data_IF_231472522946
#
_entry.id   IF_231472522946
#
_cell.length_a   1.000
_cell.length_b   1.000
_cell.length_c   1.000
_cell.angle_alpha   90.00
_cell.angle_beta   90.00
_cell.angle_gamma   90.00
#
_symmetry.space_group_name_H-M   'P 1'
#
loop_
_entity.id
_entity.type
_entity.pdbx_description
1 polymer ?
#
# COMPACT_ATOMS: atom_id res chain seq x y z
N UNK A 1 6.63 -6.72 -12.24
CA UNK A 1 5.65 -5.46 -11.42
C UNK A 1 3.96 -5.34 -12.01
N UNK A 2 4.10 -5.06 -13.42
CA UNK A 2 2.55 -5.01 -14.26
C UNK A 2 1.59 -6.57 -13.91
N UNK A 3 2.09 -7.85 -14.23
CA UNK A 3 1.51 -8.95 -14.16
C UNK A 3 0.99 -8.59 -12.54
N UNK A 4 1.89 -8.18 -11.46
CA UNK A 4 1.61 -8.22 -9.64
C UNK A 4 0.44 -7.27 -9.94
N UNK A 5 0.63 -5.88 -10.85
CA UNK A 5 -0.31 -4.93 -10.33
C UNK A 5 -1.80 -5.40 -10.67
N UNK A 6 -1.99 -5.91 -12.04
CA UNK A 6 -3.45 -6.50 -12.65
C UNK A 6 -3.56 -7.47 -11.48
N UNK A 7 -3.02 -8.30 -11.33
CA UNK A 7 -3.65 -9.56 -10.28
C UNK A 7 -3.71 -9.11 -9.07
N UNK A 8 -3.81 -7.51 -8.14
CA UNK A 8 -4.30 -6.97 -6.97
C UNK A 8 -5.66 -6.17 -7.12
N UNK A 9 -5.56 -5.94 -8.63
CA UNK A 9 -7.28 -5.29 -9.03
C UNK A 9 -8.09 -6.29 -9.60
N UNK A 10 -9.22 -5.58 -8.64
CA UNK A 10 -10.35 -6.24 -9.13
C UNK A 10 -11.70 -5.60 -9.44
N UNK A 11 -12.34 -5.84 -10.29
CA UNK A 11 -13.95 -5.18 -10.67
C UNK A 11 -14.97 -4.97 -8.99
N UNK A 12 -15.08 -3.97 -8.93
CA UNK A 12 -15.93 -3.03 -7.50
C UNK A 12 -15.37 -3.66 -6.05
N UNK A 13 -13.80 -4.09 -6.40
CA UNK A 13 -13.31 -3.82 -5.33
C UNK A 13 -12.86 -2.57 -4.78
N UNK A 14 -12.02 -2.41 -3.58
CA UNK A 14 -11.56 -1.10 -2.76
C UNK A 14 -12.24 -0.95 -1.69
N UNK A 15 -12.49 0.20 -0.90
CA UNK A 15 -12.55 0.09 0.75
C UNK A 15 -12.09 -0.29 1.61
N UNK A 16 -12.76 -0.38 2.73
CA UNK A 16 -11.33 -0.46 3.80
C UNK A 16 -11.20 -2.21 3.99
N UNK A 17 -9.80 -2.59 4.23
CA UNK A 17 -9.45 -3.65 4.52
C UNK A 17 -9.85 -4.43 5.73
N UNK A 18 -9.97 -5.84 6.12
CA UNK A 18 -10.84 -6.65 6.87
C UNK A 18 -9.62 -7.74 7.37
N UNK A 19 -9.71 -8.16 8.43
CA UNK A 19 -9.16 -8.92 8.80
C UNK A 19 -7.56 -8.82 9.12
N UNK A 20 -6.78 -9.66 9.60
CA UNK A 20 -4.79 -9.64 9.32
C UNK A 20 -4.59 -8.51 8.91
N UNK A 21 -5.28 -8.04 7.49
CA UNK A 21 -4.68 -6.87 6.68
C UNK A 21 -5.01 -5.70 7.13
N UNK A 22 -5.81 -5.47 7.93
CA UNK A 22 -6.44 -4.50 8.48
C UNK A 22 -5.87 -4.30 9.80
N UNK A 23 -5.61 -5.25 10.66
CA UNK A 23 -4.90 -5.20 11.88
C UNK A 23 -3.44 -4.74 11.86
N UNK A 24 -2.56 -5.38 10.27
CA UNK A 24 -1.23 -5.00 10.47
C UNK A 24 -1.11 -3.64 9.97
N UNK A 25 -1.97 -3.10 9.11
CA UNK A 25 -2.00 -1.24 8.70
C UNK A 25 -2.22 -0.71 10.27
N UNK A 26 -3.20 -1.15 11.08
CA UNK A 26 -3.50 -0.50 12.44
C UNK A 26 -2.02 -0.29 13.13
N UNK A 27 -1.60 -1.30 13.66
CA UNK A 27 -0.45 -1.72 14.02
C UNK A 27 0.77 -0.64 13.02
N UNK A 28 0.93 -0.78 12.19
CA UNK A 28 2.03 -0.33 11.24
C UNK A 28 1.73 1.43 11.01
N UNK A 29 0.87 1.74 11.02
CA UNK A 29 0.41 2.92 10.30
C UNK A 29 -0.54 3.99 11.43
N UNK A 30 -1.33 3.63 11.66
CA UNK A 30 -2.64 3.98 13.50
C UNK A 30 -3.47 3.73 13.13
N UNK A 31 -3.98 4.02 11.60
CA UNK A 31 -5.38 4.03 10.62
C UNK A 31 -5.42 3.49 9.36
N UNK A 32 -6.42 3.02 8.97
CA UNK A 32 -6.42 3.11 7.36
C UNK A 32 -6.40 4.06 6.33
N UNK A 33 -6.82 5.61 7.10
CA UNK A 33 -7.00 6.71 6.00
C UNK A 33 -5.39 7.50 6.67
N UNK A 34 -4.60 7.48 7.60
CA UNK A 34 -3.29 7.74 7.70
C UNK A 34 -2.34 6.74 6.61
N UNK A 35 -2.86 5.42 6.08
CA UNK A 35 -2.12 4.80 5.87
C UNK A 35 -2.44 5.31 3.66
N UNK A 36 -3.55 5.17 3.62
CA UNK A 36 -3.98 5.55 2.25
C UNK A 36 -3.30 7.06 2.24
N UNK A 37 -3.45 8.03 2.90
CA UNK A 37 -2.56 9.70 3.41
C UNK A 37 -1.13 9.30 2.52
N UNK A 38 -0.52 8.37 3.16
CA UNK A 38 1.14 8.34 3.16
C UNK A 38 1.42 7.34 2.01
N UNK A 39 1.02 5.88 1.66
CA UNK A 39 0.63 5.65 0.69
C UNK A 39 0.90 6.56 -0.78
N UNK A 40 -0.35 7.47 -0.68
CA UNK A 40 -0.80 8.09 -1.78
C UNK A 40 0.74 9.24 -1.64
N UNK A 41 0.82 9.85 -0.68
CA UNK A 41 2.28 10.79 -0.74
C UNK A 41 3.24 9.97 -1.64
N UNK A 42 3.65 8.48 -1.25
CA UNK A 42 5.32 7.99 -1.47
C UNK A 42 4.15 7.35 -3.52
N UNK A 43 3.38 7.60 -3.65
CA UNK A 43 3.12 7.16 -4.82
C UNK A 43 3.38 8.18 -5.85
N UNK A 44 2.37 9.48 -5.07
CA UNK A 44 2.68 11.14 -6.14
C UNK A 44 3.77 11.61 -5.93
N UNK A 45 4.77 11.41 -4.54
CA UNK A 45 6.11 12.18 -4.84
C UNK A 45 7.29 11.38 -5.43
N UNK A 46 7.25 9.90 -5.97
CA UNK A 46 8.23 9.29 -7.14
C UNK A 46 8.19 10.28 -8.50
N UNK A 47 9.18 10.75 -8.70
CA UNK A 47 9.60 11.91 -9.63
C UNK A 47 10.28 10.67 -10.75
N UNK A 48 9.75 10.78 -11.85
CA UNK A 48 9.99 9.93 -13.32
C UNK A 48 9.18 8.93 -12.84
N UNK A 49 9.28 7.60 -13.63
CA UNK A 49 8.07 6.49 -14.39
C UNK A 49 8.98 5.70 -12.60
N UNK A 50 7.72 5.06 -12.44
CA UNK A 50 8.02 4.42 -10.93
C UNK A 50 7.21 3.38 -10.12
N UNK A 51 6.68 3.23 -9.30
CA UNK A 51 5.98 2.15 -8.27
C UNK A 51 5.81 2.70 -6.84
N UNK A 52 4.44 2.93 -6.39
CA UNK A 52 4.56 2.88 -4.58
C UNK A 52 4.02 1.34 -4.15
N UNK A 53 4.66 0.34 -3.13
CA UNK A 53 4.59 -0.53 -3.03
C UNK A 53 4.57 -0.34 -1.03
N UNK A 54 3.40 -1.49 -1.17
CA UNK A 54 3.10 -1.96 0.82
C UNK A 54 3.93 -3.03 0.68
N UNK A 55 4.75 -3.52 1.45
CA UNK A 55 5.57 -4.12 1.71
C UNK A 55 5.60 -4.48 3.20
N UNK A 56 6.10 -5.74 3.37
CA UNK A 56 6.42 -6.53 4.90
C UNK A 56 7.84 -6.46 4.79
N UNK A 57 8.75 -5.60 5.83
CA UNK A 57 9.97 -6.03 6.39
C UNK A 57 10.22 -6.14 7.70
N UNK A 58 10.92 -7.30 7.82
CA UNK A 58 10.96 -7.08 9.16
C UNK A 58 10.03 -7.49 10.20
N UNK A 59 8.71 -8.40 9.35
CA UNK A 59 7.84 -8.61 10.42
C UNK A 59 6.22 -7.28 10.54
N UNK A 60 7.37 -6.08 9.89
CA UNK A 60 5.90 -4.97 10.33
C UNK A 60 5.64 -4.14 8.46
N UNK A 61 4.35 -3.53 8.46
CA UNK A 61 4.04 -3.25 7.05
C UNK A 61 4.90 -1.84 7.31
N UNK A 62 5.64 -1.93 5.85
CA UNK A 62 6.06 -0.33 5.33
C UNK A 62 5.76 -0.21 3.89
N UNK A 63 5.97 1.41 3.82
CA UNK A 63 5.38 2.07 2.63
C UNK A 63 6.99 2.26 1.99
N UNK A 64 6.82 1.67 0.48
CA UNK A 64 8.72 2.38 -0.11
C UNK A 64 7.72 2.69 -1.80
N UNK A 65 8.99 2.84 -2.35
CA UNK A 65 8.52 3.51 -3.88
C UNK A 65 9.98 3.00 -4.58
N UNK A 66 9.67 2.96 -5.91
CA UNK A 66 11.14 2.43 -6.34
C UNK A 66 10.82 3.40 -8.03
N UNK A 67 12.33 3.78 -8.52
CA UNK A 67 12.05 4.24 -9.86
C UNK A 67 11.83 3.23 -10.76
#
# INVERSE_FOLDING_TARGET
NHSFFWKIMAPNAGGEPTGAIKEAIDEAFGDFATFKEEFKKAAAGRFGSGWAWLVMENGKLAITSTA
#
